data_IF_137637693993
#
_entry.id   IF_137637693993
#
_cell.length_a   1.000
_cell.length_b   1.000
_cell.length_c   1.000
_cell.angle_alpha   90.00
_cell.angle_beta   90.00
_cell.angle_gamma   90.00
#
_symmetry.space_group_name_H-M   'P 1'
#
loop_
_entity.id
_entity.type
_entity.pdbx_description
1 polymer ?
#
# COMPACT_ATOMS: atom_id res chain seq x y z
N UNK A 1 -43.31 2.76 45.69
CA UNK A 1 -42.01 2.64 45.47
C UNK A 1 -41.04 2.37 45.36
N UNK A 2 -40.65 2.16 44.14
CA UNK A 2 -39.90 2.50 43.25
C UNK A 2 -38.25 2.35 43.92
N UNK A 3 -37.54 1.47 43.27
CA UNK A 3 -36.29 1.73 42.31
C UNK A 3 -36.33 1.00 41.56
N UNK A 4 -36.69 0.78 40.17
CA UNK A 4 -36.18 -0.24 39.01
C UNK A 4 -34.22 0.11 38.77
N UNK A 5 -33.52 -0.87 38.73
CA UNK A 5 -32.29 -0.67 38.63
C UNK A 5 -32.38 -0.47 36.87
N UNK A 6 -32.59 0.83 36.65
CA UNK A 6 -32.64 1.16 35.12
C UNK A 6 -31.49 2.45 34.88
N UNK A 7 -30.80 2.37 33.72
CA UNK A 7 -29.76 3.20 32.91
C UNK A 7 -28.16 2.89 34.05
N UNK A 8 -27.64 1.42 33.55
CA UNK A 8 -26.85 0.67 33.13
C UNK A 8 -26.47 0.94 31.51
N UNK A 9 -26.38 2.27 30.99
CA UNK A 9 -26.35 2.42 29.47
C UNK A 9 -25.24 1.79 28.89
N UNK A 10 -25.58 0.33 28.59
CA UNK A 10 -24.37 -0.60 27.89
C UNK A 10 -24.89 -0.88 26.23
N UNK A 11 -25.34 0.51 25.37
CA UNK A 11 -26.19 0.07 24.60
C UNK A 11 -25.47 0.58 23.56
N UNK A 12 -24.01 1.49 23.04
CA UNK A 12 -23.50 1.78 22.32
C UNK A 12 -21.98 1.79 21.46
N UNK A 13 -21.35 0.80 22.53
CA UNK A 13 -19.90 0.44 22.46
C UNK A 13 -19.27 -0.97 21.62
N UNK A 14 -20.97 -1.47 21.94
CA UNK A 14 -20.36 -3.41 21.50
C UNK A 14 -20.60 -3.67 20.31
N UNK A 15 -20.85 -2.66 19.14
CA UNK A 15 -20.96 -2.92 17.86
C UNK A 15 -19.63 -2.15 16.93
N UNK A 16 -18.47 -1.07 17.98
CA UNK A 16 -17.66 -0.77 17.90
C UNK A 16 -16.26 -1.50 18.37
N UNK A 17 -16.09 -2.15 18.86
CA UNK A 17 -15.40 -2.55 19.83
C UNK A 17 -14.82 -3.92 19.37
N UNK A 18 -15.71 -4.85 18.60
CA UNK A 18 -15.45 -6.17 18.39
C UNK A 18 -14.76 -5.97 16.80
N UNK A 19 -14.80 -4.86 16.08
CA UNK A 19 -14.02 -4.40 15.00
C UNK A 19 -12.44 -4.30 15.29
N UNK A 20 -12.47 -2.97 16.43
CA UNK A 20 -10.60 -2.78 16.26
C UNK A 20 -10.13 -4.23 17.21
N UNK A 21 -10.88 -4.63 18.27
CA UNK A 21 -10.25 -6.04 18.76
C UNK A 21 -9.86 -7.33 17.45
N UNK A 22 -10.59 -7.46 16.01
CA UNK A 22 -10.24 -8.12 14.95
C UNK A 22 -9.18 -7.75 14.36
N UNK A 23 -9.62 -6.52 14.03
CA UNK A 23 -8.30 -5.88 13.25
C UNK A 23 -6.62 -5.95 14.24
N UNK A 24 -6.61 -5.87 15.70
CA UNK A 24 -5.98 -5.69 16.58
C UNK A 24 -4.88 -7.62 16.32
N UNK A 25 -6.26 -8.07 16.52
CA UNK A 25 -5.79 -9.81 16.15
C UNK A 25 -5.09 -10.03 14.64
N UNK A 26 -5.58 -9.41 13.52
CA UNK A 26 -5.03 -9.64 12.21
C UNK A 26 -3.41 -9.01 12.48
N UNK A 27 -3.44 -7.86 13.00
CA UNK A 27 -2.31 -6.88 12.77
C UNK A 27 -1.17 -7.36 13.88
N UNK A 28 -1.47 -8.44 15.04
CA UNK A 28 -0.44 -8.76 15.67
C UNK A 28 -0.01 -10.08 15.12
N UNK A 29 -0.72 -10.36 14.11
CA UNK A 29 -0.13 -11.38 12.96
C UNK A 29 1.22 -11.14 11.98
N UNK A 30 1.31 -9.69 11.82
CA UNK A 30 1.98 -9.16 11.01
C UNK A 30 3.81 -9.91 11.43
N UNK A 31 4.01 -10.27 10.79
CA UNK A 31 5.06 -11.38 10.58
C UNK A 31 6.22 -10.36 10.25
N UNK A 32 7.43 -10.61 11.21
CA UNK A 32 8.59 -10.30 10.42
C UNK A 32 9.04 -10.56 8.94
N UNK A 33 8.32 -11.94 8.41
CA UNK A 33 8.29 -11.98 6.92
C UNK A 33 8.10 -10.67 6.25
N UNK A 34 6.73 -10.81 7.02
CA UNK A 34 6.23 -9.29 5.94
C UNK A 34 6.67 -8.38 5.58
N UNK A 35 7.57 -7.79 6.38
CA UNK A 35 8.45 -6.61 6.66
C UNK A 35 9.74 -6.78 5.49
N UNK A 36 10.04 -7.75 5.69
CA UNK A 36 11.14 -8.35 4.91
C UNK A 36 10.70 -8.67 3.85
N UNK A 37 9.66 -8.91 2.88
CA UNK A 37 8.77 -9.07 1.70
C UNK A 37 8.50 -8.09 1.40
N UNK A 38 8.04 -6.91 1.93
CA UNK A 38 7.93 -5.40 1.77
C UNK A 38 9.45 -4.74 1.48
N UNK A 39 10.51 -4.69 2.00
CA UNK A 39 11.51 -4.15 1.72
C UNK A 39 12.00 -4.76 0.56
N UNK A 40 11.91 -5.85 0.16
CA UNK A 40 12.23 -6.73 -1.43
C UNK A 40 11.47 -6.36 -2.02
N UNK A 41 10.72 -5.96 -1.92
CA UNK A 41 9.37 -5.67 -3.47
C UNK A 41 9.77 -3.80 -3.29
N UNK A 42 9.65 -3.33 -1.91
CA UNK A 42 10.66 -1.75 -2.49
C UNK A 42 11.74 -1.57 -3.71
N UNK A 43 12.92 -2.75 -3.18
CA UNK A 43 13.81 -2.88 -3.65
C UNK A 43 14.18 -2.84 -5.30
N UNK A 44 13.29 -3.81 -5.68
CA UNK A 44 12.80 -4.31 -6.94
C UNK A 44 12.20 -3.49 -7.92
N UNK A 45 11.42 -2.79 -7.29
CA UNK A 45 10.48 -1.65 -7.72
C UNK A 45 11.05 -0.51 -8.00
N UNK A 46 11.81 0.23 -6.89
CA UNK A 46 13.10 0.95 -7.19
C UNK A 46 13.55 1.00 -8.36
N UNK A 47 14.31 -0.30 -8.22
CA UNK A 47 15.49 -0.72 -9.46
C UNK A 47 14.95 -1.12 -11.16
N UNK A 48 13.59 -1.40 -11.06
CA UNK A 48 12.46 -0.99 -12.01
C UNK A 48 12.13 0.34 -12.41
N UNK A 49 11.95 1.34 -11.84
CA UNK A 49 11.66 2.43 -11.64
C UNK A 49 12.89 3.00 -12.25
N UNK A 50 13.83 2.77 -12.07
CA UNK A 50 15.11 3.34 -12.67
C UNK A 50 15.59 2.57 -13.71
N UNK A 51 15.57 1.66 -14.49
CA UNK A 51 15.70 0.87 -15.34
C UNK A 51 14.46 1.14 -16.14
N UNK A 52 13.16 1.42 -16.26
CA UNK A 52 12.38 2.01 -17.45
C UNK A 52 12.02 3.11 -17.43
N UNK A 53 12.55 4.10 -16.28
CA UNK A 53 12.77 5.94 -16.23
C UNK A 53 13.92 6.07 -17.37
N UNK A 54 15.40 5.32 -17.10
CA UNK A 54 16.05 5.52 -18.06
C UNK A 54 16.19 5.46 -19.72
N UNK A 55 15.26 4.37 -20.05
CA UNK A 55 15.02 3.65 -21.40
C UNK A 55 13.90 5.11 -21.88
N UNK A 56 13.08 5.49 -21.37
CA UNK A 56 12.22 6.90 -21.64
C UNK A 56 12.91 7.76 -21.64
N UNK A 57 14.32 8.57 -20.71
CA UNK A 57 14.72 9.52 -21.01
C UNK A 57 15.51 9.22 -22.14
N UNK A 58 16.27 8.19 -22.58
CA UNK A 58 17.04 7.85 -23.50
C UNK A 58 16.20 7.74 -24.68
N UNK A 59 15.16 7.46 -24.83
CA UNK A 59 13.84 7.97 -26.20
C UNK A 59 13.59 8.62 -26.01
N UNK A 60 13.46 9.50 -24.97
CA UNK A 60 12.85 11.10 -25.35
C UNK A 60 13.53 11.77 -25.66
N UNK A 61 15.62 11.52 -25.44
CA UNK A 61 16.12 12.56 -25.87
C UNK A 61 16.82 12.28 -27.50
N UNK A 62 16.31 11.20 -27.88
CA UNK A 62 17.49 10.38 -28.84
C UNK A 62 16.83 9.80 -29.96
N UNK A 63 15.72 10.34 -30.52
CA UNK A 63 14.95 9.81 -31.92
C UNK A 63 13.95 11.10 -32.96
N UNK A 64 14.00 11.48 -33.97
CA UNK A 64 13.29 11.75 -34.94
C UNK A 64 11.76 10.67 -34.42
N UNK A 65 10.84 11.19 -33.76
CA UNK A 65 9.14 10.80 -33.58
C UNK A 65 8.62 9.78 -35.06
N UNK A 66 9.51 8.65 -34.50
CA UNK A 66 8.95 6.94 -35.56
C UNK A 66 7.89 6.50 -34.56
N UNK A 67 6.86 6.08 -34.95
CA UNK A 67 5.39 5.47 -34.44
C UNK A 67 6.39 4.28 -33.49
N UNK A 68 7.47 3.46 -33.57
CA UNK A 68 7.90 2.35 -32.82
C UNK A 68 8.43 2.77 -31.59
N UNK A 69 8.86 4.22 -31.33
CA UNK A 69 9.10 4.74 -30.61
C UNK A 69 8.16 5.09 -29.56
N UNK A 70 7.29 5.10 -30.03
CA UNK A 70 5.82 5.81 -29.24
C UNK A 70 5.34 4.51 -28.15
N UNK A 71 5.40 3.51 -29.47
CA UNK A 71 5.05 2.13 -28.60
C UNK A 71 5.55 1.61 -27.56
N UNK A 72 7.28 1.92 -27.64
CA UNK A 72 8.08 1.49 -26.73
C UNK A 72 7.86 2.44 -25.84
N UNK A 73 7.48 3.68 -25.55
CA UNK A 73 7.61 4.94 -24.61
C UNK A 73 6.08 4.54 -23.86
N UNK A 74 5.10 3.82 -24.64
CA UNK A 74 3.72 3.97 -23.33
C UNK A 74 3.89 2.06 -22.89
N UNK A 75 4.84 1.58 -23.49
CA UNK A 75 4.89 0.04 -22.67
C UNK A 75 5.95 0.57 -21.43
N UNK A 76 7.12 1.27 -21.69
CA UNK A 76 7.80 2.02 -20.51
C UNK A 76 6.56 2.70 -19.35
N UNK A 77 5.92 3.75 -19.84
CA UNK A 77 5.10 4.47 -19.28
C UNK A 77 4.28 3.29 -18.31
N UNK A 78 3.61 2.42 -18.98
CA UNK A 78 2.35 0.88 -18.22
C UNK A 78 3.35 0.47 -17.22
N UNK A 79 4.67 0.13 -17.53
CA UNK A 79 5.52 -0.31 -16.31
C UNK A 79 6.30 0.30 -15.42
N UNK A 80 6.12 1.35 -15.27
CA UNK A 80 6.41 2.76 -14.53
C UNK A 80 5.01 2.62 -14.06
N UNK A 81 3.82 3.23 -14.03
CA UNK A 81 2.93 3.17 -13.40
C UNK A 81 2.33 2.15 -12.65
N UNK A 82 2.76 1.01 -12.83
CA UNK A 82 2.51 -0.52 -12.19
C UNK A 82 3.09 -0.81 -11.18
N UNK A 83 4.61 -0.33 -11.54
CA UNK A 83 5.28 -0.50 -10.55
C UNK A 83 5.64 1.02 -9.15
N UNK A 84 4.71 2.12 -9.55
CA UNK A 84 4.43 3.27 -8.56
C UNK A 84 3.29 2.91 -7.66
N UNK A 85 2.37 2.00 -9.08
CA UNK A 85 1.16 1.69 -7.88
C UNK A 85 1.27 0.48 -7.10
N UNK A 86 2.06 -0.36 -7.14
CA UNK A 86 2.46 -1.48 -6.21
C UNK A 86 3.38 -0.60 -4.98
N UNK A 87 3.96 0.38 -5.30
CA UNK A 87 4.89 0.88 -4.44
C UNK A 87 4.21 1.80 -4.01
N UNK A 88 3.21 2.24 -3.86
CA UNK A 88 2.08 2.91 -3.22
C UNK A 88 1.27 2.01 -2.00
N UNK A 89 0.84 1.01 -2.98
CA UNK A 89 0.04 -0.18 -2.44
C UNK A 89 0.40 -0.55 -0.94
N UNK A 90 2.35 -1.40 -1.20
CA UNK A 90 3.26 -1.19 -0.21
C UNK A 90 3.35 -0.54 1.06
N UNK A 91 3.14 0.66 0.45
CA UNK A 91 3.22 1.98 1.55
C UNK A 91 2.45 1.95 2.30
N UNK A 92 0.98 2.35 1.31
CA UNK A 92 -0.13 2.05 2.17
C UNK A 92 -0.11 1.27 3.30
N UNK A 93 0.08 -0.26 2.83
CA UNK A 93 0.41 -1.23 3.57
C UNK A 93 1.18 -1.05 4.62
N UNK A 94 1.80 -0.62 4.24
CA UNK A 94 2.79 -0.51 5.73
C UNK A 94 2.36 0.86 6.55
N UNK A 95 2.02 1.88 6.14
CA UNK A 95 1.66 2.48 6.88
C UNK A 95 0.16 2.47 8.05
N UNK A 96 -0.72 1.43 7.29
CA UNK A 96 -1.60 0.85 7.90
C UNK A 96 -1.10 -0.17 8.85
N UNK A 97 0.20 -1.09 8.85
CA UNK A 97 0.41 -1.38 10.14
C UNK A 97 0.83 -0.71 10.50
N UNK A 98 1.70 0.22 10.29
CA UNK A 98 2.22 1.10 11.61
C UNK A 98 1.70 2.27 12.22
N UNK A 99 0.28 2.61 11.87
CA UNK A 99 -1.06 2.86 12.58
C UNK A 99 -1.76 1.65 13.39
N UNK A 100 -1.76 0.69 13.33
CA UNK A 100 -2.17 -1.06 13.68
C UNK A 100 -1.05 -1.12 15.29
N UNK A 101 0.40 -0.90 14.61
CA UNK A 101 1.04 -1.03 16.02
C UNK A 101 1.31 0.19 17.20
N UNK A 102 0.52 0.90 17.05
CA UNK A 102 0.47 2.29 17.67
C UNK A 102 -0.83 2.54 18.36
N UNK A 103 -1.67 1.72 17.75
CA UNK A 103 -2.58 1.58 18.56
C UNK A 103 -3.03 0.48 19.93
#
# INVERSE_FOLDING_TARGET
>A
ENSTTNFTLNNTTYGSQDWEDLIRSECSSISHSLIAFAGVCLGISLCGLAGNGVVVWFLGFHTKQSPFTVYILNLAVADFSLLLLFLLLLLAFLTLVAFCTSL
#
